data_IF_904063838369
#
_entry.id   IF_904063838369
#
_cell.length_a   1.000
_cell.length_b   1.000
_cell.length_c   1.000
_cell.angle_alpha   90.00
_cell.angle_beta   90.00
_cell.angle_gamma   90.00
#
_symmetry.space_group_name_H-M   'P 1'
#
loop_
_entity.id
_entity.type
_entity.pdbx_description
1 polymer ?
#
# COMPACT_ATOMS: atom_id res chain seq x y z
N UNK A 1 0.67 44.80 0.64
CA UNK A 1 1.63 44.05 0.89
C UNK A 1 2.11 42.75 0.16
N UNK A 2 3.45 43.33 -0.62
CA UNK A 2 3.85 42.53 -1.70
C UNK A 2 4.61 41.17 -1.37
N UNK A 3 3.86 39.91 -1.47
CA UNK A 3 4.75 38.69 -1.00
C UNK A 3 5.83 38.25 -2.30
N UNK A 4 6.86 37.86 -1.83
CA UNK A 4 8.09 37.61 -2.61
C UNK A 4 8.10 36.04 -2.37
N UNK A 5 7.66 36.12 -3.98
CA UNK A 5 8.26 34.77 -5.08
C UNK A 5 10.00 34.49 -5.27
N UNK A 6 10.23 34.31 -4.30
CA UNK A 6 12.03 33.66 -4.41
C UNK A 6 11.97 32.51 -5.60
N UNK A 7 12.76 33.01 -6.76
CA UNK A 7 13.63 31.99 -7.90
C UNK A 7 13.74 31.06 -7.11
N UNK A 8 13.60 29.52 -7.87
CA UNK A 8 13.91 28.34 -7.76
C UNK A 8 14.45 28.03 -8.46
N UNK A 9 15.96 27.83 -7.73
CA UNK A 9 16.97 27.01 -8.31
C UNK A 9 16.78 25.59 -9.00
N UNK A 10 16.46 25.76 -10.63
CA UNK A 10 15.98 24.51 -11.36
C UNK A 10 17.06 23.30 -11.01
N UNK A 11 18.13 23.41 -10.98
CA UNK A 11 19.42 22.31 -10.48
C UNK A 11 18.89 21.34 -8.73
N UNK A 12 17.91 22.08 -8.35
CA UNK A 12 17.69 21.21 -7.28
C UNK A 12 16.40 20.06 -7.60
N UNK A 13 15.83 20.91 -8.44
CA UNK A 13 14.42 19.96 -9.23
C UNK A 13 14.47 18.31 -9.62
N UNK A 14 14.70 17.22 -9.44
CA UNK A 14 14.53 15.74 -9.76
C UNK A 14 14.02 15.88 -11.03
N UNK A 15 14.99 15.65 -12.37
CA UNK A 15 14.03 15.64 -13.58
C UNK A 15 13.25 15.32 -14.15
N UNK A 16 12.83 13.78 -13.44
CA UNK A 16 12.11 12.65 -13.69
C UNK A 16 11.32 13.09 -12.25
N UNK A 17 11.00 13.84 -11.70
CA UNK A 17 9.93 14.62 -10.88
C UNK A 17 8.47 14.73 -11.75
N UNK A 18 7.67 14.20 -11.70
CA UNK A 18 6.51 14.46 -12.83
C UNK A 18 5.71 15.75 -12.20
N UNK A 19 5.40 17.11 -12.84
CA UNK A 19 5.11 18.22 -12.76
C UNK A 19 3.55 17.84 -13.19
N UNK A 20 2.50 18.49 -12.15
CA UNK A 20 1.04 18.99 -12.47
C UNK A 20 1.31 19.64 -13.45
N UNK A 21 -0.04 19.04 -14.78
CA UNK A 21 -0.67 19.68 -15.79
C UNK A 21 -0.98 20.86 -14.89
N UNK A 22 -1.39 21.17 -14.36
CA UNK A 22 -2.09 22.39 -13.68
C UNK A 22 -0.64 23.60 -12.76
N UNK A 23 0.39 22.59 -12.41
CA UNK A 23 1.29 23.26 -11.76
C UNK A 23 0.93 23.00 -9.93
N UNK A 24 0.47 21.99 -10.03
CA UNK A 24 -0.08 21.91 -8.51
C UNK A 24 0.73 21.63 -7.66
N UNK A 25 1.11 21.04 -6.59
CA UNK A 25 1.87 19.90 -6.11
C UNK A 25 1.31 18.41 -6.99
N UNK A 26 3.57 17.78 -6.85
CA UNK A 26 2.89 16.54 -8.08
C UNK A 26 2.13 15.73 -7.17
N UNK A 27 1.51 14.65 -7.56
CA UNK A 27 0.46 13.81 -7.35
C UNK A 27 1.42 12.69 -6.89
N UNK A 28 1.20 12.06 -5.81
CA UNK A 28 2.18 11.54 -4.83
C UNK A 28 0.92 10.60 -4.00
N UNK A 29 1.43 9.03 -3.51
CA UNK A 29 0.80 8.87 -2.29
C UNK A 29 0.06 9.63 -1.20
N UNK A 30 0.94 10.43 -0.84
CA UNK A 30 0.99 11.08 0.03
C UNK A 30 -0.33 12.49 -0.10
N UNK A 31 -0.62 12.83 -1.28
CA UNK A 31 -2.06 13.13 -1.51
C UNK A 31 -3.24 12.29 -1.84
N UNK A 32 -3.01 11.29 -2.16
CA UNK A 32 -3.90 10.49 -2.14
C UNK A 32 -4.82 10.54 -0.97
N UNK A 33 -6.19 10.49 -1.07
CA UNK A 33 -7.48 9.85 -0.12
C UNK A 33 -7.35 8.82 0.62
N UNK A 34 -6.94 7.53 0.11
CA UNK A 34 -6.35 6.52 0.40
C UNK A 34 -4.86 6.51 0.82
N UNK A 35 -3.89 6.05 1.30
CA UNK A 35 -2.44 5.85 1.43
C UNK A 35 -2.85 4.29 0.88
N UNK A 36 -1.60 3.68 0.21
CA UNK A 36 -1.41 2.52 0.25
C UNK A 36 -1.83 2.46 -1.05
N UNK A 37 -1.85 0.80 -1.09
CA UNK A 37 -2.73 -0.19 -2.27
C UNK A 37 -4.53 -0.51 -1.44
N UNK A 38 -5.08 0.01 -2.70
CA UNK A 38 -6.34 -0.66 -2.57
C UNK A 38 -6.49 -2.56 -1.86
N UNK A 39 -7.13 -2.81 -1.38
CA UNK A 39 -7.05 -4.82 -0.87
C UNK A 39 -7.79 -5.41 -1.97
N UNK A 40 -7.13 -5.93 -1.91
CA UNK A 40 -6.99 -6.69 -3.05
C UNK A 40 -8.34 -7.72 -3.34
N UNK A 41 -8.89 -7.58 -2.16
CA UNK A 41 -10.40 -8.59 -2.03
C UNK A 41 -11.57 -7.58 -2.00
N UNK A 42 -11.49 -6.17 -2.49
CA UNK A 42 -12.42 -5.18 -2.96
C UNK A 42 -12.50 -4.25 -1.62
N UNK A 43 -13.80 -3.40 -1.28
CA UNK A 43 -14.13 -2.96 -0.42
C UNK A 43 -15.31 -3.53 0.42
N UNK A 44 -16.22 -4.24 -0.55
CA UNK A 44 -16.61 -5.67 0.10
C UNK A 44 -16.63 -6.62 0.80
N UNK A 45 -15.40 -6.59 1.19
CA UNK A 45 -14.99 -7.81 2.11
C UNK A 45 -14.37 -7.24 3.08
N UNK A 46 -15.19 -7.35 4.82
CA UNK A 46 -14.83 -7.35 5.89
C UNK A 46 -14.10 -8.59 6.48
N UNK A 47 -12.88 -8.22 7.28
CA UNK A 47 -12.03 -9.08 7.75
C UNK A 47 -12.46 -8.65 9.28
N UNK A 48 -11.86 -9.25 10.42
CA UNK A 48 -11.59 -11.23 9.81
C UNK A 48 -12.63 -11.89 8.83
N UNK A 49 -12.54 -12.65 8.45
CA UNK A 49 -13.80 -13.60 7.96
C UNK A 49 -14.49 -14.53 9.24
N UNK A 50 -15.77 -14.85 9.26
CA UNK A 50 -16.19 -15.93 9.56
C UNK A 50 -15.28 -16.80 9.73
N UNK A 51 -15.05 -18.24 10.53
CA UNK A 51 -14.71 -18.82 10.37
C UNK A 51 -15.27 -20.31 9.59
N UNK A 52 -16.31 -20.19 9.59
CA UNK A 52 -17.22 -21.10 8.42
C UNK A 52 -16.53 -20.64 6.97
N UNK A 53 -16.50 -20.00 6.84
CA UNK A 53 -16.48 -19.42 5.29
C UNK A 53 -14.37 -19.59 5.15
N UNK A 54 -13.50 -19.61 5.91
CA UNK A 54 -12.08 -19.67 6.10
C UNK A 54 -12.31 -21.16 5.57
N UNK A 55 -11.21 -21.52 4.24
CA UNK A 55 -10.81 -22.86 3.96
C UNK A 55 -9.68 -23.40 4.86
N UNK A 56 -9.12 -22.67 5.84
CA UNK A 56 -7.68 -23.17 6.40
C UNK A 56 -8.05 -24.46 7.08
N UNK A 57 -7.23 -25.33 6.34
CA UNK A 57 -6.95 -26.63 7.57
C UNK A 57 -5.31 -26.39 8.47
N UNK A 58 -5.57 -26.34 9.51
CA UNK A 58 -4.30 -26.70 10.00
C UNK A 58 -3.44 -28.24 9.81
N UNK A 59 -2.38 -28.16 9.21
CA UNK A 59 -1.55 -29.39 9.05
C UNK A 59 -1.04 -30.27 10.25
N UNK A 60 -1.96 -31.12 10.60
CA UNK A 60 -1.30 -31.85 11.54
C UNK A 60 -0.70 -32.98 11.63
N UNK A 61 0.83 -32.69 11.25
CA UNK A 61 1.42 -34.07 11.11
C UNK A 61 1.90 -35.13 12.42
N UNK A 62 1.31 -35.93 12.17
CA UNK A 62 1.74 -36.82 13.28
C UNK A 62 3.08 -37.58 13.13
N UNK A 63 4.17 -37.52 14.04
CA UNK A 63 5.33 -38.18 14.07
C UNK A 63 5.12 -40.03 13.72
N UNK A 64 5.54 -40.34 12.71
CA UNK A 64 5.42 -41.66 12.57
C UNK A 64 6.22 -42.31 14.08
N UNK A 65 4.83 -43.44 14.00
CA UNK A 65 5.55 -44.02 15.22
C UNK A 65 6.25 -45.40 14.68
N UNK A 66 7.83 -44.93 14.92
CA UNK A 66 8.86 -45.88 14.55
C UNK A 66 8.15 -46.65 16.02
N UNK A 67 7.61 -47.99 15.28
CA UNK A 67 7.89 -49.30 16.23
C UNK A 67 9.04 -50.12 15.96
N UNK A 68 9.74 -49.57 17.58
CA UNK A 68 10.85 -50.61 17.64
C UNK A 68 10.71 -51.80 18.06
N UNK A 69 10.61 -53.04 16.77
CA UNK A 69 10.93 -54.14 16.79
C UNK A 69 12.54 -54.55 16.73
#
# INVERSE_FOLDING_TARGET
MATRVGRRKSQLVEPTWFASEDGGPPLTELLAENQGALSPFGEDAQFPLPASEVNYQHPTAKPNRAENN
#
